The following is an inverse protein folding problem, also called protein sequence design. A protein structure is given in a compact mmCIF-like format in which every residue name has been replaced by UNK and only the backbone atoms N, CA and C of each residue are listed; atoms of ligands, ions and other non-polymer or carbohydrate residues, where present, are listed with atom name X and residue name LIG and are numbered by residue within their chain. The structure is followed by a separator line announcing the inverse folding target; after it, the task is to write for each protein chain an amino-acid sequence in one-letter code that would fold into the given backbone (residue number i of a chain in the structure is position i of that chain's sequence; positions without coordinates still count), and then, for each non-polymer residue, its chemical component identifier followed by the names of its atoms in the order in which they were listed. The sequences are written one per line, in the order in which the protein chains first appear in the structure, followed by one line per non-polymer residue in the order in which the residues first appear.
data_IF_168121903496
#
_entry.id   IF_168121903496
#
_cell.length_a   1.000
_cell.length_b   1.000
_cell.length_c   1.000
_cell.angle_alpha   90.00
_cell.angle_beta   90.00
_cell.angle_gamma   90.00
#
_symmetry.space_group_name_H-M   'P 1'
#
loop_
_entity.id
_entity.type
_entity.pdbx_description
1 polymer ?
#
# COMPACT_ATOMS: atom_id res chain seq x y z
N UNK A 1 36.37 -2.39 0.56
CA UNK A 1 35.85 -1.27 0.09
C UNK A 1 34.83 -1.35 1.23
N UNK A 2 34.66 -0.68 2.36
CA UNK A 2 33.63 -0.45 3.30
C UNK A 2 32.30 -0.69 3.17
N UNK A 3 31.57 -1.82 3.39
CA UNK A 3 30.38 -2.20 3.23
C UNK A 3 29.24 -1.11 3.90
N UNK A 4 29.78 -0.26 4.97
CA UNK A 4 29.11 0.20 5.33
C UNK A 4 28.46 1.87 4.74
N UNK A 5 29.90 2.03 3.52
CA UNK A 5 29.22 3.24 2.23
C UNK A 5 29.08 2.87 1.37
N UNK A 6 28.08 1.99 1.04
CA UNK A 6 27.93 1.06 -0.39
C UNK A 6 26.63 2.36 -0.68
N UNK A 7 26.38 2.47 -1.94
CA UNK A 7 25.27 3.03 -2.58
C UNK A 7 23.83 2.62 -1.69
N UNK A 8 22.73 2.65 -1.12
CA UNK A 8 21.76 2.93 -0.51
C UNK A 8 21.20 1.91 -1.48
N UNK A 9 20.87 2.27 -2.40
CA UNK A 9 20.26 1.14 -3.52
C UNK A 9 21.22 -0.10 -3.85
N UNK A 10 22.14 -0.14 -3.46
CA UNK A 10 23.05 -1.77 -3.76
C UNK A 10 23.13 -2.64 -2.42
N UNK A 11 22.79 -2.04 -1.12
CA UNK A 11 22.67 -2.42 0.31
C UNK A 11 21.19 -2.46 0.86
N UNK A 12 20.21 -1.99 -0.29
CA UNK A 12 18.92 -2.16 -0.28
C UNK A 12 18.06 -3.10 -0.91
N UNK A 13 18.39 -4.50 0.33
CA UNK A 13 17.88 -5.77 -0.43
C UNK A 13 16.16 -5.84 -0.95
N UNK A 14 15.41 -4.79 -0.75
CA UNK A 14 14.21 -4.49 -1.50
C UNK A 14 14.42 -3.67 -3.02
N UNK A 15 15.76 -3.18 -3.11
CA UNK A 15 15.70 -2.87 -4.37
C UNK A 15 16.67 -3.36 -5.25
N UNK A 16 17.67 -4.22 -4.80
CA UNK A 16 18.27 -4.93 -5.26
C UNK A 16 18.05 -6.13 -5.87
N UNK A 17 16.80 -6.42 -5.74
CA UNK A 17 16.10 -7.43 -6.44
C UNK A 17 14.54 -7.78 -7.34
N UNK A 18 14.56 -7.96 -8.33
CA UNK A 18 13.71 -8.40 -9.19
C UNK A 18 12.66 -8.98 -8.78
N UNK A 19 11.94 -8.35 -8.13
CA UNK A 19 10.60 -8.65 -7.49
C UNK A 19 9.69 -9.31 -8.46
N UNK A 20 8.66 -10.67 -9.05
CA UNK A 20 7.70 -11.15 -9.73
C UNK A 20 6.88 -10.54 -9.08
N UNK A 21 6.48 -9.84 -7.69
CA UNK A 21 5.80 -9.19 -7.51
C UNK A 21 5.34 -8.42 -6.09
N UNK A 22 5.06 -7.37 -5.79
CA UNK A 22 4.71 -6.57 -4.72
C UNK A 22 3.34 -6.55 -4.09
N UNK A 23 3.06 -7.21 -3.38
CA UNK A 23 1.29 -7.24 -2.88
C UNK A 23 1.03 -5.93 -1.73
N UNK A 24 0.02 -5.85 -1.44
CA UNK A 24 -0.52 -4.53 -0.73
C UNK A 24 -0.98 -6.01 0.35
N UNK A 25 -1.60 -5.12 1.82
CA UNK A 25 -1.66 -5.49 3.13
C UNK A 25 -3.56 -5.78 2.98
N UNK A 26 -3.94 -4.58 2.32
CA UNK A 26 -5.54 -4.08 2.25
C UNK A 26 -5.96 -5.12 1.57
N UNK A 27 -5.29 -5.12 0.33
CA UNK A 27 -5.62 -6.23 -0.98
C UNK A 27 -5.64 -7.34 -1.01
N UNK A 28 -4.81 -8.09 -0.07
CA UNK A 28 -3.94 -9.22 0.23
C UNK A 28 -5.20 -10.55 -0.21
N UNK A 29 -6.10 -10.44 0.38
CA UNK A 29 -7.53 -11.23 -0.47
C UNK A 29 -7.09 -11.46 -1.55
N UNK A 30 -7.80 -10.06 -2.43
CA UNK A 30 -7.83 -10.32 -3.82
C UNK A 30 -6.37 -10.68 -4.60
N UNK A 31 -5.38 -9.83 -3.94
CA UNK A 31 -3.79 -10.56 -4.65
C UNK A 31 -3.58 -11.83 -3.82
N UNK A 32 -4.07 -12.50 -2.80
CA UNK A 32 -3.80 -14.07 -2.68
C UNK A 32 -4.50 -15.21 -4.00
N UNK A 33 -4.96 -14.93 -4.34
CA UNK A 33 -5.30 -15.37 -6.11
C UNK A 33 -4.49 -14.77 -7.12
N UNK A 34 -3.85 -14.01 -6.94
CA UNK A 34 -2.63 -13.74 -8.04
C UNK A 34 -1.66 -13.73 -7.68
N UNK A 35 -1.02 -14.58 -6.44
CA UNK A 35 -0.27 -14.82 -5.70
C UNK A 35 -0.29 -16.27 -6.05
N UNK A 36 -1.02 -17.13 -5.79
CA UNK A 36 -1.78 -18.74 -6.41
C UNK A 36 -1.33 -18.73 -7.55
N UNK A 37 -2.04 -17.74 -8.58
CA UNK A 37 -1.64 -18.31 -9.91
C UNK A 37 0.44 -18.20 -10.33
N UNK A 38 0.58 -17.18 -9.97
CA UNK A 38 2.08 -16.96 -10.27
C UNK A 38 2.84 -17.97 -9.45
N UNK A 39 2.52 -18.81 -8.24
CA UNK A 39 3.52 -20.04 -7.80
C UNK A 39 2.88 -21.09 -8.52
N UNK A 40 1.77 -21.62 -9.59
CA UNK A 40 1.70 -22.32 -10.56
C UNK A 40 0.57 -23.76 -9.17
N UNK A 41 0.23 -23.24 -8.22
CA UNK A 41 0.02 -23.61 -7.24
C UNK A 41 -1.48 -24.11 -7.52
N UNK A 42 -2.31 -25.47 -7.48
CA UNK A 42 -3.23 -25.51 -7.36
C UNK A 42 -3.98 -25.45 -6.41
N UNK A 43 -3.68 -24.99 -4.74
CA UNK A 43 -4.05 -24.46 -3.50
C UNK A 43 -5.01 -23.01 -4.04
N UNK A 44 -6.00 -23.09 -4.23
CA UNK A 44 -6.99 -22.18 -4.74
C UNK A 44 -7.42 -21.04 -3.78
N UNK A 45 -7.08 -21.16 -2.45
CA UNK A 45 -7.32 -20.43 -1.53
C UNK A 45 -6.25 -19.95 -0.53
N UNK A 46 -4.89 -18.85 -0.05
CA UNK A 46 -4.53 -19.16 1.23
C UNK A 46 -5.51 -18.60 2.05
N UNK A 47 -5.20 -19.18 3.23
CA UNK A 47 -6.16 -18.84 4.34
C UNK A 47 -5.96 -17.50 5.01
N UNK A 48 -6.59 -16.53 5.02
CA UNK A 48 -6.46 -15.48 5.68
C UNK A 48 -7.16 -15.66 6.98
N UNK A 49 -5.57 -15.27 7.57
CA UNK A 49 -5.95 -15.54 9.69
C UNK A 49 -6.10 -14.36 10.14
N UNK A 50 -6.64 -13.07 9.27
CA UNK A 50 -6.88 -11.78 9.93
C UNK A 50 -8.51 -11.42 8.91
N UNK A 51 -9.70 -12.60 9.13
CA UNK A 51 -10.45 -11.28 8.48
C UNK A 51 -11.22 -11.04 10.17
N UNK A 52 -10.64 -9.46 9.92
CA UNK A 52 -12.15 -8.58 10.47
C UNK A 52 -13.27 -8.69 10.33
N UNK A 53 -13.81 -9.52 11.44
CA UNK A 53 -15.00 -9.91 11.31
C UNK A 53 -15.82 -8.73 10.87
N UNK A 54 -16.86 -8.54 10.14
CA UNK A 54 -17.90 -7.67 10.10
C UNK A 54 -16.98 -6.28 9.02
N UNK A 55 -17.29 -5.99 7.56
CA UNK A 55 -18.36 -5.25 6.85
C UNK A 55 -17.87 -5.31 5.81
N UNK A 56 -19.18 -5.64 4.63
CA UNK A 56 -18.60 -5.69 3.00
C UNK A 56 -18.17 -4.16 2.44
N UNK A 57 -17.54 -3.42 3.18
CA UNK A 57 -17.24 -2.28 2.50
C UNK A 57 -15.14 -2.17 2.55
N UNK A 58 -15.17 -3.68 2.05
CA UNK A 58 -13.44 -3.88 1.02
C UNK A 58 -13.61 -3.14 -0.09
N UNK A 59 -14.41 -2.50 -0.69
CA UNK A 59 -13.95 -1.51 -1.75
C UNK A 59 -14.31 0.04 -1.36
N UNK A 60 -14.44 0.32 0.10
CA UNK A 60 -14.13 1.66 0.09
C UNK A 60 -12.31 1.80 0.28
N UNK A 61 -11.58 1.65 -0.64
CA UNK A 61 -10.10 1.95 -0.54
C UNK A 61 -9.84 3.43 0.61
N UNK A 62 -11.13 3.82 1.01
CA UNK A 62 -10.85 5.02 1.35
C UNK A 62 -11.32 5.11 3.12
N UNK A 63 -9.34 5.42 3.77
CA UNK A 63 -9.93 5.52 5.44
C UNK A 63 -9.62 6.84 6.10
N UNK A 64 -10.32 6.89 6.92
CA UNK A 64 -10.56 8.53 7.45
C UNK A 64 -9.44 8.09 8.19
N UNK A 65 -8.51 9.35 8.40
CA UNK A 65 -7.38 9.61 9.56
C UNK A 65 -7.72 10.49 10.48
N UNK A 66 -8.41 10.26 11.38
CA UNK A 66 -8.90 11.26 12.67
C UNK A 66 -7.47 11.84 13.64
N UNK A 67 -6.42 10.97 13.16
CA UNK A 67 -4.94 11.26 13.74
C UNK A 67 -4.88 13.11 13.30
N UNK A 68 -5.05 13.25 12.17
CA UNK A 68 -4.68 14.18 10.99
C UNK A 68 -5.86 15.48 12.00
N UNK A 69 -6.60 15.55 12.64
CA UNK A 69 -8.18 16.55 12.91
C UNK A 69 -7.16 17.55 14.31
N UNK A 70 -6.46 16.93 14.63
CA UNK A 70 -5.46 17.75 15.68
C UNK A 70 -4.29 18.38 15.13
N UNK A 71 -4.02 18.37 14.49
CA UNK A 71 -2.86 18.62 13.28
C UNK A 71 -2.78 19.93 12.74
N UNK A 72 -1.93 20.92 13.30
CA UNK A 72 -1.95 22.09 12.13
C UNK A 72 -1.94 21.74 10.68
N UNK A 73 -2.33 22.26 10.04
CA UNK A 73 -2.56 22.92 8.78
C UNK A 73 -0.99 22.61 8.18
N UNK A 74 0.17 23.57 8.72
CA UNK A 74 1.77 23.53 8.44
C UNK A 74 2.37 22.08 8.48
N UNK A 75 1.91 21.44 9.66
CA UNK A 75 2.47 19.88 9.95
C UNK A 75 1.75 18.74 9.21
N UNK A 76 0.51 19.11 8.31
CA UNK A 76 -0.05 17.94 7.54
C UNK A 76 0.40 18.59 6.61
N UNK A 77 0.97 19.57 5.66
CA UNK A 77 1.48 20.23 4.50
C UNK A 77 2.86 18.99 4.72
N UNK A 78 3.62 19.33 5.79
CA UNK A 78 4.67 18.76 6.33
C UNK A 78 5.03 17.34 5.97
N UNK A 79 3.99 16.64 6.58
CA UNK A 79 3.75 15.13 6.62
C UNK A 79 3.50 14.88 4.91
N UNK A 80 2.47 15.56 4.00
CA UNK A 80 1.57 14.99 2.78
C UNK A 80 3.00 15.47 1.73
N UNK A 81 4.19 16.35 2.05
CA UNK A 81 5.58 16.92 1.60
C UNK A 81 6.41 15.33 1.41
N UNK A 82 6.84 15.09 2.90
CA UNK A 82 7.32 14.10 3.15
C UNK A 82 7.09 12.98 2.83
N UNK A 83 5.82 12.61 2.73
CA UNK A 83 5.36 10.79 2.28
C UNK A 83 5.20 11.47 0.75
N UNK A 84 5.28 12.47 -0.12
CA UNK A 84 5.00 12.48 -1.60
C UNK A 84 5.21 11.65 -2.28
N UNK A 85 6.27 10.53 -1.91
CA UNK A 85 7.26 9.94 -3.45
C UNK A 85 6.84 8.68 -2.76
N UNK A 86 6.25 8.10 -1.34
CA UNK A 86 5.51 7.18 -1.28
C UNK A 86 3.77 6.53 -1.61
N UNK A 87 3.52 8.29 -1.51
CA UNK A 87 2.28 8.61 -1.48
C UNK A 87 1.85 7.99 -3.41
N UNK A 88 3.04 8.95 -4.21
CA UNK A 88 2.64 8.28 -5.42
C UNK A 88 3.29 7.39 -6.06
N UNK A 89 4.04 6.50 -5.23
CA UNK A 89 4.82 5.20 -5.73
C UNK A 89 3.53 4.30 -5.40
N UNK A 90 2.37 4.44 -4.37
CA UNK A 90 1.61 3.69 -4.01
C UNK A 90 -0.03 3.68 -4.39
N UNK A 91 0.30 5.10 -5.02
CA UNK A 91 -1.32 5.85 -5.68
C UNK A 91 -2.26 6.52 -4.75
N UNK A 92 -1.94 6.40 -3.78
CA UNK A 92 -2.63 6.96 -2.83
C UNK A 92 -2.90 8.86 -2.90
N UNK A 93 -3.93 8.99 -2.30
CA UNK A 93 -4.38 10.31 -2.19
C UNK A 93 -5.11 11.10 -0.97
N UNK A 94 -5.39 11.88 -0.22
CA UNK A 94 -5.62 12.33 0.72
C UNK A 94 -6.56 13.84 0.34
N UNK A 95 -7.69 13.80 0.50
CA UNK A 95 -8.92 14.76 1.07
C UNK A 95 -8.23 15.44 2.41
N UNK A 96 -8.19 16.88 2.16
CA UNK A 96 -7.89 17.63 3.27
C UNK A 96 -9.17 17.83 4.11
N UNK A 97 -10.05 18.04 3.60
CA UNK A 97 -11.29 18.39 3.89
C UNK A 97 -12.38 17.56 4.76
N UNK A 98 -12.01 15.98 4.38
CA UNK A 98 -12.94 15.36 4.62
C UNK A 98 -11.83 14.43 5.56
N UNK A 99 -10.71 14.68 5.69
CA UNK A 99 -9.40 13.85 6.67
C UNK A 99 -9.49 11.99 5.64
N UNK A 100 -10.03 12.13 4.57
CA UNK A 100 -9.90 10.73 3.39
C UNK A 100 -8.76 10.57 3.18
N UNK A 101 -7.54 8.90 3.66
CA UNK A 101 -6.50 9.08 2.44
C UNK A 101 -7.12 8.17 1.71
N UNK A 102 -6.99 7.85 0.37
CA UNK A 102 -7.94 6.88 -0.58
C UNK A 102 -6.52 6.83 -1.68
N UNK A 103 -7.09 5.38 -2.21
CA UNK A 103 -6.34 4.94 -3.27
C UNK A 103 -6.86 5.89 -4.91
N UNK A 104 -5.98 6.08 -5.17
CA UNK A 104 -6.83 7.34 -6.94
C UNK A 104 -6.22 6.72 -7.98
N UNK A 105 -5.05 5.05 -8.00
CA UNK A 105 -4.87 4.47 -9.15
C UNK A 105 -5.80 3.21 -8.93
N UNK A 106 -7.02 3.33 -9.68
CA UNK A 106 -7.94 2.15 -10.42
C UNK A 106 -7.32 1.41 -11.65
N UNK A 107 -7.18 0.64 -11.26
CA UNK A 107 -6.62 -0.55 -12.20
C UNK A 107 -7.91 -0.56 -12.89
N UNK A 108 -7.74 -1.33 -14.68
CA UNK A 108 -9.03 -1.52 -15.07
C UNK A 108 -10.06 -2.51 -15.30
N UNK A 109 -9.75 -3.28 -14.33
CA UNK A 109 -10.01 -4.15 -13.35
C UNK A 109 -10.91 -3.39 -12.01
N UNK A 110 -10.99 -2.32 -12.09
CA UNK A 110 -11.44 -1.38 -10.50
C UNK A 110 -10.78 -1.73 -9.25
N UNK A 111 -9.35 -1.93 -9.38
CA UNK A 111 -8.34 -2.60 -8.00
C UNK A 111 -7.83 -1.52 -7.90
N UNK A 112 -7.30 -1.20 -6.23
CA UNK A 112 -6.45 0.04 -5.99
C UNK A 112 -5.31 -0.70 -6.47
N UNK A 113 -4.24 0.16 -7.45
CA UNK A 113 -3.04 -0.28 -8.11
C UNK A 113 -1.72 0.35 -7.29
#
# INVERSE_FOLDING_TARGET
MNEHWNFIFETCHPCAHDWGAILRVETMEMDGQLFAKLVNSSHSRIPVRHSHENKPNYLQFGKTLNQFSDLSDELVDYFLEYYRVDMKMFGYRWDRRTHIAYCAIEAPNGWCC
#
